data_IF_847600413695
#
_entry.id   IF_847600413695
#
_cell.length_a   1.000
_cell.length_b   1.000
_cell.length_c   1.000
_cell.angle_alpha   90.00
_cell.angle_beta   90.00
_cell.angle_gamma   90.00
#
_symmetry.space_group_name_H-M   'P 1'
#
loop_
_entity.id
_entity.type
_entity.pdbx_description
1 polymer ?
#
# COMPACT_ATOMS: atom_id res chain seq x y z
N UNK A 1 51.79 7.87 -83.31
CA UNK A 1 50.84 6.36 -83.30
C UNK A 1 51.03 5.72 -82.04
N UNK A 2 50.09 5.23 -81.61
CA UNK A 2 50.16 4.05 -80.53
C UNK A 2 50.72 4.63 -79.06
N UNK A 3 49.94 4.15 -77.88
CA UNK A 3 48.81 3.65 -77.51
C UNK A 3 48.96 4.35 -75.87
N UNK A 4 47.60 4.34 -76.20
CA UNK A 4 46.78 4.29 -74.72
C UNK A 4 46.92 2.86 -73.97
N UNK A 5 47.66 3.01 -72.49
CA UNK A 5 47.41 1.72 -71.94
C UNK A 5 46.89 2.46 -70.63
N UNK A 6 45.51 2.63 -70.07
CA UNK A 6 45.20 2.62 -69.08
C UNK A 6 45.00 1.26 -68.16
N UNK A 7 46.09 2.45 -66.93
CA UNK A 7 46.39 1.29 -65.74
C UNK A 7 45.25 1.76 -64.37
N UNK A 8 44.04 0.63 -64.80
CA UNK A 8 42.73 0.53 -63.69
C UNK A 8 43.57 0.34 -61.86
N UNK A 9 43.95 1.79 -61.53
CA UNK A 9 43.96 1.82 -59.95
C UNK A 9 42.96 0.97 -58.86
N UNK A 10 42.58 -0.58 -59.60
CA UNK A 10 41.84 -1.12 -58.09
C UNK A 10 41.79 -0.28 -56.66
N UNK A 11 41.17 0.45 -56.26
CA UNK A 11 41.04 0.74 -55.30
C UNK A 11 39.83 -0.46 -54.28
N UNK A 12 41.08 -1.15 -53.69
CA UNK A 12 40.36 -2.42 -52.68
C UNK A 12 40.15 -1.56 -51.78
N UNK A 13 39.06 -1.45 -51.59
CA UNK A 13 38.01 -0.77 -50.37
C UNK A 13 37.68 -2.07 -49.28
N UNK A 14 38.95 -2.01 -48.67
CA UNK A 14 38.80 -3.02 -47.68
C UNK A 14 37.07 -3.04 -47.03
N UNK A 15 36.20 -3.54 -47.50
CA UNK A 15 34.86 -3.49 -46.38
C UNK A 15 34.87 -3.84 -45.24
N UNK A 16 35.47 -3.22 -44.63
CA UNK A 16 35.29 -3.16 -42.69
C UNK A 16 34.21 -3.56 -42.86
N UNK A 17 33.54 -4.61 -42.47
CA UNK A 17 32.16 -5.02 -42.12
C UNK A 17 31.76 -4.03 -41.04
N UNK A 18 30.93 -3.04 -41.30
CA UNK A 18 30.15 -2.27 -39.74
C UNK A 18 29.78 -3.59 -39.02
N UNK A 19 30.61 -3.63 -38.31
CA UNK A 19 30.54 -4.14 -36.91
C UNK A 19 28.99 -3.66 -36.35
N UNK A 20 27.86 -3.52 -37.08
CA UNK A 20 26.59 -2.93 -36.54
C UNK A 20 26.84 -2.57 -34.87
N UNK A 21 27.02 -1.57 -34.28
CA UNK A 21 26.99 -2.12 -32.92
C UNK A 21 25.59 -2.32 -32.32
N UNK A 22 25.86 -3.14 -31.56
CA UNK A 22 25.06 -4.22 -30.82
C UNK A 22 23.79 -3.43 -30.64
N UNK A 23 22.59 -3.25 -30.73
CA UNK A 23 21.52 -2.34 -31.10
C UNK A 23 21.59 -1.83 -29.38
N UNK A 24 21.95 -0.79 -29.27
CA UNK A 24 22.20 -0.09 -28.09
C UNK A 24 21.05 0.28 -27.67
N UNK A 25 20.18 -0.61 -26.50
CA UNK A 25 19.05 0.12 -25.81
C UNK A 25 18.90 1.46 -25.05
N UNK A 26 18.13 1.90 -25.63
CA UNK A 26 17.99 3.84 -25.00
C UNK A 26 17.00 3.59 -24.21
N UNK A 27 17.66 4.88 -23.05
CA UNK A 27 15.97 5.00 -21.78
C UNK A 27 15.98 6.27 -21.96
N UNK A 28 14.86 6.51 -22.15
CA UNK A 28 14.57 8.06 -22.20
C UNK A 28 13.82 8.17 -20.79
N UNK A 29 13.42 9.39 -19.90
CA UNK A 29 13.05 9.90 -18.85
C UNK A 29 12.02 11.07 -19.13
N UNK A 30 10.64 11.06 -19.68
CA UNK A 30 9.72 12.37 -20.37
C UNK A 30 10.61 12.60 -21.22
N UNK A 31 10.82 11.74 -22.32
CA UNK A 31 11.00 12.16 -23.39
C UNK A 31 12.85 12.46 -23.58
N UNK A 32 13.06 12.48 -22.53
CA UNK A 32 14.66 13.50 -22.41
C UNK A 32 15.81 11.89 -22.54
N UNK A 33 16.86 11.66 -23.39
CA UNK A 33 17.43 10.22 -23.42
C UNK A 33 18.69 10.56 -22.13
N UNK A 34 17.92 9.23 -21.53
CA UNK A 34 19.26 9.50 -19.94
C UNK A 34 20.52 8.66 -20.60
N UNK A 35 21.64 9.44 -21.03
CA UNK A 35 23.48 8.61 -20.61
C UNK A 35 23.48 7.93 -19.74
N UNK A 36 24.07 6.83 -19.09
CA UNK A 36 24.41 6.24 -18.20
C UNK A 36 26.00 6.12 -18.42
N UNK A 37 27.19 6.17 -17.32
CA UNK A 37 28.41 6.25 -17.39
C UNK A 37 28.41 4.47 -17.67
N UNK A 38 27.86 3.67 -16.62
CA UNK A 38 27.80 2.23 -16.87
C UNK A 38 26.29 1.71 -17.74
N UNK A 39 27.19 1.00 -19.09
CA UNK A 39 25.74 0.51 -20.01
C UNK A 39 25.04 -0.64 -18.84
N UNK A 40 23.82 -0.10 -19.80
CA UNK A 40 22.69 -0.86 -19.39
C UNK A 40 23.09 -2.57 -20.43
N UNK A 41 22.44 -3.57 -19.78
CA UNK A 41 23.12 -4.57 -20.26
C UNK A 41 22.00 -5.54 -20.83
N UNK A 42 21.45 -6.24 -21.45
CA UNK A 42 20.64 -7.39 -22.02
C UNK A 42 20.93 -8.77 -21.33
N UNK A 43 19.87 -9.17 -20.38
CA UNK A 43 20.03 -10.76 -19.29
C UNK A 43 19.21 -11.60 -19.62
N UNK A 44 18.65 -12.72 -20.25
CA UNK A 44 17.83 -13.21 -20.51
C UNK A 44 16.45 -12.93 -20.90
N UNK A 45 17.10 -11.43 -22.39
CA UNK A 45 15.60 -10.80 -23.02
C UNK A 45 15.32 -9.64 -21.95
N UNK A 46 16.15 -9.58 -20.81
CA UNK A 46 15.35 -8.30 -19.77
C UNK A 46 16.81 -7.59 -19.85
N UNK A 47 16.35 -5.79 -20.04
CA UNK A 47 17.37 -4.99 -20.14
C UNK A 47 17.38 -4.70 -18.44
N UNK A 48 18.60 -4.58 -17.82
CA UNK A 48 19.54 -4.27 -16.98
C UNK A 48 20.15 -2.93 -17.09
N UNK A 49 19.62 -2.39 -15.58
CA UNK A 49 20.36 -1.19 -15.26
C UNK A 49 21.34 -0.78 -14.17
N UNK A 50 22.10 -0.04 -14.03
CA UNK A 50 23.16 0.05 -12.55
C UNK A 50 21.95 0.97 -11.39
N UNK A 51 22.10 0.03 -10.14
CA UNK A 51 20.89 0.41 -9.60
C UNK A 51 21.53 1.52 -8.83
N UNK A 52 22.98 1.84 -8.68
CA UNK A 52 23.01 2.89 -7.86
C UNK A 52 22.81 4.45 -9.25
N UNK A 53 23.22 4.00 -10.21
CA UNK A 53 23.55 5.28 -10.69
C UNK A 53 22.44 5.70 -11.00
N UNK A 54 21.22 4.62 -11.72
CA UNK A 54 19.77 5.58 -11.90
C UNK A 54 19.00 5.87 -10.90
N UNK A 55 18.96 5.23 -9.32
CA UNK A 55 19.06 5.70 -8.34
C UNK A 55 18.90 7.48 -8.11
N UNK A 56 20.39 7.57 -8.21
CA UNK A 56 20.89 8.86 -8.24
C UNK A 56 20.06 10.06 -8.54
N UNK A 57 19.94 9.51 -10.21
CA UNK A 57 19.40 10.87 -11.25
C UNK A 57 17.90 10.50 -10.52
N UNK A 58 17.10 9.83 -9.72
CA UNK A 58 16.02 10.35 -9.15
C UNK A 58 16.20 11.02 -7.96
N UNK A 59 17.16 11.35 -7.67
CA UNK A 59 17.08 11.94 -6.19
C UNK A 59 17.50 10.82 -5.17
N UNK A 60 17.21 9.45 -5.26
CA UNK A 60 17.63 8.58 -4.15
C UNK A 60 19.27 8.25 -3.65
N UNK A 61 19.72 8.02 -2.42
CA UNK A 61 20.83 7.70 -1.38
C UNK A 61 20.35 6.11 -1.80
N UNK A 62 21.83 5.54 -1.92
CA UNK A 62 21.79 4.08 -2.64
C UNK A 62 22.82 3.46 -1.27
N UNK A 63 22.49 2.84 -0.57
CA UNK A 63 23.37 2.14 0.83
C UNK A 63 23.50 0.09 0.75
N UNK A 64 24.31 0.28 1.28
CA UNK A 64 24.20 -1.48 1.23
C UNK A 64 23.99 -2.03 2.87
N UNK A 65 23.26 -2.87 3.33
CA UNK A 65 23.24 -3.16 4.60
C UNK A 65 24.42 -4.08 5.26
N UNK A 66 24.75 -3.74 6.34
CA UNK A 66 26.17 -4.23 7.10
C UNK A 66 25.54 -5.89 7.89
N UNK A 67 24.16 -6.34 8.26
CA UNK A 67 23.46 -6.52 8.90
C UNK A 67 23.05 -7.93 8.07
N UNK A 68 22.62 -7.46 6.74
CA UNK A 68 21.80 -8.45 5.97
C UNK A 68 22.33 -8.34 4.57
N UNK A 69 22.15 -9.32 3.53
CA UNK A 69 22.74 -9.17 2.14
C UNK A 69 22.06 -8.97 1.34
N UNK A 70 22.09 -7.61 1.21
CA UNK A 70 20.48 -6.27 0.74
C UNK A 70 21.49 -4.86 0.15
N UNK A 71 20.84 -4.61 -0.46
CA UNK A 71 20.77 -3.19 -1.15
C UNK A 71 19.74 -2.29 -0.78
N UNK A 72 19.52 -1.18 -0.20
CA UNK A 72 18.69 -0.19 0.55
C UNK A 72 18.93 1.16 -0.36
N UNK A 73 17.96 1.41 -0.97
CA UNK A 73 17.30 2.72 -1.90
C UNK A 73 16.95 3.64 -1.05
N UNK A 74 16.94 4.55 -0.86
CA UNK A 74 16.49 5.24 0.77
C UNK A 74 15.89 6.56 -0.48
N UNK A 75 14.94 6.58 -0.92
CA UNK A 75 14.26 7.94 -1.09
C UNK A 75 13.32 8.81 -0.39
N UNK A 76 13.13 10.44 -0.06
CA UNK A 76 12.63 10.55 1.27
C UNK A 76 12.63 10.23 2.16
N UNK A 77 11.45 9.34 2.91
CA UNK A 77 11.21 9.06 3.85
C UNK A 77 11.18 7.84 3.46
N UNK A 78 11.29 6.93 2.69
CA UNK A 78 10.91 5.98 2.23
C UNK A 78 12.04 4.71 1.87
N UNK A 79 12.34 3.32 2.53
CA UNK A 79 13.52 3.13 2.46
C UNK A 79 13.18 1.62 1.88
N UNK A 80 13.50 1.34 0.81
CA UNK A 80 13.34 0.19 -0.45
C UNK A 80 15.06 -1.03 0.16
N UNK A 81 14.47 -2.32 0.29
CA UNK A 81 15.64 -3.04 0.08
C UNK A 81 15.71 -4.25 -0.52
N UNK A 82 16.45 -4.39 -1.45
CA UNK A 82 16.06 -5.71 -2.08
C UNK A 82 17.54 -6.29 -2.03
N UNK A 83 17.15 -7.69 -1.49
CA UNK A 83 18.11 -8.85 -1.32
C UNK A 83 18.77 -9.64 -2.45
N UNK A 84 19.60 -9.62 -2.40
CA UNK A 84 20.81 -9.90 -3.34
C UNK A 84 20.66 -10.91 -3.70
N UNK A 85 20.27 -12.26 -3.14
CA UNK A 85 19.76 -13.50 -3.19
C UNK A 85 18.41 -13.60 -4.41
N UNK A 86 17.73 -12.22 -4.68
CA UNK A 86 16.92 -12.39 -5.50
C UNK A 86 15.31 -12.85 -4.67
N UNK A 87 15.21 -13.34 -3.67
CA UNK A 87 14.37 -13.41 -2.42
C UNK A 87 13.58 -12.19 -1.74
N UNK A 88 13.10 -10.95 -2.99
CA UNK A 88 12.66 -10.04 -2.70
C UNK A 88 12.71 -8.60 -2.73
N UNK A 89 11.58 -7.99 -2.87
CA UNK A 89 11.91 -6.05 -2.71
C UNK A 89 10.91 -6.36 -1.50
N UNK A 90 11.40 -5.16 -0.31
CA UNK A 90 11.07 -4.58 0.52
C UNK A 90 10.86 -3.37 0.50
N UNK A 91 9.86 -2.56 1.18
CA UNK A 91 9.45 -1.20 1.07
C UNK A 91 8.93 -1.30 2.83
N UNK A 92 10.18 -0.14 3.49
CA UNK A 92 10.47 0.11 4.99
C UNK A 92 9.50 -1.16 5.63
N UNK A 93 10.47 -2.51 5.63
CA UNK A 93 10.45 -3.78 6.47
C UNK A 93 9.80 -4.62 5.59
N UNK A 94 8.65 -4.18 4.58
CA UNK A 94 7.80 -4.83 4.12
C UNK A 94 7.90 -5.74 2.95
N UNK A 95 7.36 -6.90 2.43
CA UNK A 95 7.68 -7.45 1.16
C UNK A 95 6.86 -7.30 0.16
N UNK A 96 6.79 -6.13 -1.03
CA UNK A 96 6.48 -5.84 -2.22
C UNK A 96 6.24 -6.31 -3.23
N UNK A 97 7.61 -7.36 -3.50
CA UNK A 97 7.68 -8.48 -4.42
C UNK A 97 8.46 -9.48 -4.14
N UNK A 98 7.85 -10.56 -3.73
CA UNK A 98 8.23 -12.09 -3.96
C UNK A 98 9.37 -12.24 -3.99
N UNK A 99 9.81 -11.53 -5.38
CA UNK A 99 11.22 -12.08 -6.34
C UNK A 99 11.27 -10.39 -6.76
N UNK A 100 12.62 -9.93 -6.70
CA UNK A 100 13.53 -9.03 -6.93
C UNK A 100 14.92 -9.34 -8.13
N UNK A 101 15.09 -9.25 -8.73
CA UNK A 101 15.89 -9.76 -9.78
C UNK A 101 17.27 -8.72 -9.31
N UNK A 102 18.21 -8.89 -8.84
CA UNK A 102 19.51 -8.23 -8.68
C UNK A 102 20.59 -9.71 -9.35
N UNK A 103 21.55 -8.38 -9.95
CA UNK A 103 23.03 -8.95 -10.39
C UNK A 103 23.94 -8.22 -10.33
N UNK A 104 24.81 -8.99 -9.66
CA UNK A 104 26.41 -8.24 -9.63
C UNK A 104 27.31 -8.34 -10.70
N UNK A 105 27.60 -7.09 -11.54
CA UNK A 105 28.34 -7.29 -12.51
C UNK A 105 29.56 -6.10 -12.55
N UNK A 106 30.82 -6.96 -12.42
CA UNK A 106 31.80 -5.81 -12.22
C UNK A 106 32.18 -4.77 -11.22
N UNK A 107 31.16 -6.29 -9.89
CA UNK A 107 30.50 -5.29 -8.58
C UNK A 107 29.90 -3.89 -8.76
N UNK A 108 29.36 -4.03 -9.68
CA UNK A 108 27.86 -2.78 -9.74
C UNK A 108 26.30 -3.89 -10.07
N UNK A 109 25.55 -3.25 -8.59
CA UNK A 109 24.43 -4.29 -8.79
C UNK A 109 23.47 -3.68 -9.79
N UNK A 110 23.21 -4.65 -10.42
CA UNK A 110 22.63 -4.32 -11.72
C UNK A 110 20.59 -4.70 -11.59
N UNK A 111 19.41 -4.06 -11.86
CA UNK A 111 18.27 -4.60 -11.97
C UNK A 111 17.72 -4.38 -13.25
N UNK A 112 16.86 -4.95 -13.51
CA UNK A 112 15.68 -4.92 -13.94
C UNK A 112 14.99 -3.26 -14.16
N UNK A 113 14.80 -3.04 -15.29
CA UNK A 113 14.98 -1.57 -15.45
C UNK A 113 13.22 -1.20 -15.01
N UNK A 114 12.74 -2.42 -15.17
CA UNK A 114 11.18 -2.67 -14.66
C UNK A 114 10.62 -2.28 -13.05
N UNK A 115 12.16 -3.35 -12.67
CA UNK A 115 11.95 -2.70 -10.77
C UNK A 115 12.55 -1.16 -10.43
N UNK A 116 13.23 -0.76 -11.20
CA UNK A 116 13.80 0.68 -11.25
C UNK A 116 12.01 1.54 -11.44
N UNK A 117 11.21 1.69 -12.49
CA UNK A 117 9.83 2.01 -12.83
C UNK A 117 9.19 1.49 -11.65
N UNK A 118 9.07 0.68 -11.01
CA UNK A 118 8.17 0.45 -10.17
C UNK A 118 8.71 1.35 -8.84
N UNK A 119 9.73 0.82 -8.33
CA UNK A 119 10.19 1.36 -6.95
C UNK A 119 10.51 2.86 -7.00
N UNK A 120 10.35 3.97 -8.09
CA UNK A 120 9.98 5.31 -8.62
C UNK A 120 8.77 5.64 -8.89
N UNK A 121 7.58 4.72 -9.43
CA UNK A 121 6.20 4.76 -9.87
C UNK A 121 6.52 5.34 -11.22
N UNK A 122 7.17 4.91 -11.77
CA UNK A 122 7.31 5.58 -13.86
C UNK A 122 6.44 4.22 -14.71
N UNK A 123 5.42 5.21 -15.60
CA UNK A 123 5.37 4.01 -16.62
C UNK A 123 6.24 3.60 -17.42
N UNK A 124 6.14 2.40 -18.10
CA UNK A 124 7.04 2.01 -18.89
C UNK A 124 6.53 1.72 -20.09
N UNK A 125 7.03 2.24 -21.35
CA UNK A 125 6.70 1.81 -22.48
C UNK A 125 8.26 1.07 -23.34
N UNK A 126 7.58 0.39 -24.15
CA UNK A 126 8.65 -0.78 -25.17
C UNK A 126 8.68 0.26 -26.48
N UNK A 127 9.43 0.41 -27.09
CA UNK A 127 9.19 0.98 -28.19
C UNK A 127 10.18 -0.23 -29.28
N UNK A 128 9.84 -1.50 -30.14
CA UNK A 128 10.35 -2.09 -30.88
C UNK A 128 10.93 -1.57 -32.19
N UNK A 129 10.46 -0.69 -32.54
CA UNK A 129 11.51 0.13 -33.54
C UNK A 129 12.46 0.46 -33.66
N UNK A 130 12.93 1.22 -31.80
CA UNK A 130 14.00 1.77 -31.88
C UNK A 130 14.59 1.01 -30.66
N UNK A 131 14.11 0.66 -30.16
CA UNK A 131 15.19 -0.20 -28.79
C UNK A 131 14.67 0.27 -28.04
N UNK A 132 13.92 1.35 -27.88
CA UNK A 132 13.67 1.96 -26.22
C UNK A 132 13.11 1.70 -25.27
N UNK A 133 13.45 1.98 -24.10
CA UNK A 133 12.65 2.01 -23.02
C UNK A 133 11.92 3.64 -22.77
N UNK A 134 10.88 4.01 -22.61
CA UNK A 134 10.58 5.21 -22.10
C UNK A 134 9.40 4.88 -20.91
N UNK A 135 10.54 5.77 -19.62
CA UNK A 135 9.95 5.99 -18.76
C UNK A 135 9.22 7.32 -18.24
N UNK A 136 8.19 7.43 -18.26
CA UNK A 136 7.31 8.74 -18.45
C UNK A 136 6.64 8.73 -16.55
N UNK A 137 6.84 9.80 -16.45
CA UNK A 137 6.17 9.99 -14.59
C UNK A 137 4.77 10.07 -14.85
N UNK A 138 3.64 9.56 -14.35
CA UNK A 138 2.37 9.05 -14.46
C UNK A 138 1.91 11.12 -13.93
N UNK A 139 1.52 10.90 -15.07
CA UNK A 139 1.24 12.67 -15.01
C UNK A 139 -0.17 12.57 -14.12
N UNK A 140 0.64 12.97 -12.70
CA UNK A 140 -0.50 13.64 -11.76
C UNK A 140 -0.29 15.05 -12.13
N UNK A 141 -1.37 15.90 -12.48
CA UNK A 141 -0.82 17.31 -12.50
C UNK A 141 -0.53 17.83 -11.03
N UNK A 142 0.51 18.57 -11.18
CA UNK A 142 0.51 19.32 -9.76
C UNK A 142 -0.29 20.61 -10.16
N UNK A 143 -1.35 20.87 -9.36
CA UNK A 143 -1.86 21.97 -8.75
C UNK A 143 -1.58 22.43 -7.66
N UNK A 144 -1.06 23.18 -7.49
CA UNK A 144 -1.44 24.68 -6.11
C UNK A 144 -2.24 25.74 -6.40
N UNK A 145 -2.77 25.51 -5.28
CA UNK A 145 -3.49 26.74 -4.84
C UNK A 145 -5.10 26.82 -5.90
N UNK A 146 -5.76 26.32 -4.97
CA UNK A 146 -7.39 26.67 -4.02
C UNK A 146 -8.09 25.55 -3.70
N UNK A 147 -8.64 25.66 -2.63
CA UNK A 147 -9.80 24.99 -1.98
C UNK A 147 -10.96 24.33 -2.69
N UNK A 148 -10.26 22.69 -3.07
CA UNK A 148 -11.65 21.84 -2.79
C UNK A 148 -10.39 20.46 -2.89
N UNK A 149 -11.20 19.46 -1.90
CA UNK A 149 -10.15 18.43 -1.28
C UNK A 149 -11.07 17.13 -2.39
N UNK A 150 -10.34 16.96 -3.25
CA UNK A 150 -9.85 15.51 -4.00
C UNK A 150 -9.11 14.41 -2.86
N UNK A 151 -9.92 13.50 -2.26
CA UNK A 151 -9.58 12.76 -1.00
C UNK A 151 -9.14 11.30 -1.85
N UNK A 152 -7.65 10.93 -1.89
CA UNK A 152 -7.05 9.85 -1.27
C UNK A 152 -7.93 8.30 -0.69
N UNK A 153 -8.80 7.97 -1.71
CA UNK A 153 -9.37 6.69 -1.37
C UNK A 153 -8.56 5.75 -1.15
N UNK A 154 -7.07 5.30 -1.50
CA UNK A 154 -6.62 4.76 -1.57
C UNK A 154 -5.90 4.07 0.11
N UNK A 155 -5.60 5.08 0.59
CA UNK A 155 -5.04 4.91 1.97
C UNK A 155 -5.89 4.26 3.02
N UNK A 156 -5.44 3.09 3.24
CA UNK A 156 -5.72 2.53 4.37
C UNK A 156 -5.66 2.58 5.98
N UNK A 157 -4.52 3.55 5.94
CA UNK A 157 -4.50 4.29 7.13
C UNK A 157 -5.47 4.17 8.48
N UNK A 158 -5.34 3.57 9.58
CA UNK A 158 -6.31 3.85 10.52
C UNK A 158 -5.97 5.18 11.64
N UNK A 159 -4.81 5.50 11.53
CA UNK A 159 -4.69 7.36 11.79
C UNK A 159 -4.86 8.08 10.61
N UNK A 160 -5.91 9.41 10.58
CA UNK A 160 -6.00 10.20 10.20
C UNK A 160 -7.32 10.71 9.86
N UNK A 161 -7.63 11.62 9.01
CA UNK A 161 -8.93 12.32 8.56
C UNK A 161 -10.38 11.81 8.14
N UNK A 162 -11.20 11.52 8.95
CA UNK A 162 -12.46 10.70 7.65
C UNK A 162 -13.02 11.71 6.73
N UNK A 163 -13.02 10.32 5.95
CA UNK A 163 -13.37 11.31 4.47
C UNK A 163 -15.01 10.64 4.33
N UNK A 164 -15.88 9.99 4.57
CA UNK A 164 -16.99 9.81 4.82
C UNK A 164 -17.86 10.62 5.82
N UNK A 165 -18.90 11.67 5.10
CA UNK A 165 -20.07 12.31 6.12
C UNK A 165 -21.00 11.61 6.66
N UNK A 166 -21.22 12.33 8.04
CA UNK A 166 -22.31 11.64 8.73
C UNK A 166 -23.37 10.82 8.10
N UNK A 167 -23.87 11.76 6.74
CA UNK A 167 -25.42 11.88 6.45
C UNK A 167 -24.72 10.46 5.18
N UNK A 168 -23.71 9.98 4.62
CA UNK A 168 -23.16 8.77 3.99
C UNK A 168 -23.04 8.05 4.51
N UNK A 169 -22.59 8.25 6.10
CA UNK A 169 -22.82 6.84 7.04
C UNK A 169 -23.83 6.23 7.28
N UNK A 170 -24.74 7.10 7.47
CA UNK A 170 -26.24 6.88 8.21
C UNK A 170 -27.51 6.53 6.87
N UNK A 171 -26.97 7.32 5.99
CA UNK A 171 -27.83 6.54 4.30
C UNK A 171 -27.17 5.38 4.38
N UNK A 172 -26.40 4.70 4.29
CA UNK A 172 -25.90 3.53 4.13
C UNK A 172 -26.50 2.68 5.18
N UNK A 173 -26.39 3.22 6.29
CA UNK A 173 -26.41 2.15 7.27
C UNK A 173 -28.12 1.95 6.99
N UNK A 174 -28.83 3.06 7.11
CA UNK A 174 -30.37 3.13 6.90
C UNK A 174 -30.85 1.99 5.57
N UNK A 175 -30.13 2.02 4.28
CA UNK A 175 -30.66 1.29 3.46
C UNK A 175 -30.47 -0.44 4.03
N UNK A 176 -29.62 -0.45 5.07
CA UNK A 176 -29.61 -2.12 5.32
C UNK A 176 -29.84 -2.61 6.22
N UNK A 177 -30.47 -1.85 6.75
CA UNK A 177 -31.27 -1.77 7.75
C UNK A 177 -32.00 -0.46 8.57
N UNK A 178 -33.75 -0.66 8.26
CA UNK A 178 -34.47 0.94 8.34
C UNK A 178 -34.18 0.59 10.06
N UNK A 179 -34.44 -0.06 10.69
CA UNK A 179 -34.42 0.33 12.10
C UNK A 179 -33.46 -0.37 13.16
N UNK A 180 -32.18 0.27 13.20
CA UNK A 180 -30.86 -0.23 14.06
C UNK A 180 -31.26 -0.38 15.55
N UNK A 181 -30.51 -1.14 15.97
CA UNK A 181 -30.94 -1.48 17.36
C UNK A 181 -29.93 -0.42 18.22
N UNK A 182 -30.08 1.12 18.19
CA UNK A 182 -29.23 2.37 18.48
C UNK A 182 -29.84 2.56 19.45
N UNK A 183 -29.16 3.48 20.76
CA UNK A 183 -29.76 4.79 21.63
C UNK A 183 -30.76 5.95 20.61
N UNK A 184 -29.47 5.74 19.69
CA UNK A 184 -29.75 7.42 19.11
C UNK A 184 -30.10 7.32 17.29
N UNK A 185 -30.15 8.61 16.83
CA UNK A 185 -30.54 8.08 15.05
C UNK A 185 -29.48 7.71 14.69
N UNK A 186 -29.39 7.21 13.66
CA UNK A 186 -28.21 6.79 12.25
C UNK A 186 -27.15 8.17 12.27
N UNK A 187 -28.04 9.54 12.37
CA UNK A 187 -26.79 10.33 11.80
C UNK A 187 -26.21 10.85 13.23
N UNK A 188 -26.79 11.04 14.42
CA UNK A 188 -26.00 11.25 15.53
C UNK A 188 -24.85 10.15 16.00
N UNK A 189 -25.40 8.91 15.69
CA UNK A 189 -24.13 8.09 15.96
C UNK A 189 -23.44 7.96 14.80
N UNK A 190 -23.43 8.20 13.74
CA UNK A 190 -22.17 8.66 12.37
C UNK A 190 -21.28 9.76 13.14
N UNK A 191 -21.92 11.38 13.23
CA UNK A 191 -21.54 12.39 14.14
C UNK A 191 -20.25 11.72 15.58
N UNK A 192 -20.81 11.07 15.87
CA UNK A 192 -20.13 10.53 17.54
C UNK A 192 -18.80 10.12 16.80
N UNK A 193 -19.05 8.90 15.77
CA UNK A 193 -17.72 8.34 15.19
C UNK A 193 -16.81 9.36 14.71
N UNK A 194 -17.12 10.49 14.18
CA UNK A 194 -16.47 11.28 13.12
C UNK A 194 -15.63 12.41 14.30
N UNK A 195 -16.29 12.69 15.52
CA UNK A 195 -16.24 13.43 16.40
C UNK A 195 -14.69 12.71 17.07
N UNK A 196 -15.24 11.42 17.94
CA UNK A 196 -14.38 10.65 18.61
C UNK A 196 -13.06 10.60 18.07
N UNK A 197 -13.01 9.84 16.72
CA UNK A 197 -12.31 9.79 15.97
C UNK A 197 -11.03 10.97 15.71
N UNK A 198 -11.81 12.13 15.19
CA UNK A 198 -10.67 13.08 15.08
C UNK A 198 -10.45 13.52 16.49
N UNK A 199 -10.79 13.65 17.38
CA UNK A 199 -9.95 13.96 18.94
C UNK A 199 -8.94 13.20 19.08
N UNK A 200 -8.66 11.79 18.45
CA UNK A 200 -7.91 11.42 18.31
C UNK A 200 -6.91 10.92 17.42
N UNK A 201 -6.82 11.43 16.40
CA UNK A 201 -6.48 11.55 15.00
C UNK A 201 -6.74 10.19 14.13
N UNK A 202 -8.11 9.32 14.79
CA UNK A 202 -8.48 8.15 14.68
C UNK A 202 -9.47 7.87 12.91
N UNK A 203 -9.44 7.53 12.27
CA UNK A 203 -10.80 7.31 10.91
C UNK A 203 -12.04 7.16 11.81
N UNK A 204 -12.37 7.57 11.83
CA UNK A 204 -14.03 7.33 12.61
C UNK A 204 -14.89 6.74 11.70
N UNK A 205 -14.71 6.84 10.50
CA UNK A 205 -15.46 6.40 9.33
C UNK A 205 -15.37 4.74 9.28
N UNK A 206 -13.60 4.63 9.63
CA UNK A 206 -13.35 3.06 10.04
C UNK A 206 -13.63 2.54 10.79
N UNK A 207 -14.19 3.52 11.84
CA UNK A 207 -14.58 2.69 13.46
C UNK A 207 -15.78 2.19 13.00
N UNK A 208 -16.89 3.07 12.38
CA UNK A 208 -18.05 3.07 11.83
C UNK A 208 -18.24 2.00 10.98
N UNK A 209 -17.16 1.23 10.19
CA UNK A 209 -17.39 0.59 9.22
C UNK A 209 -17.39 -0.72 9.61
N UNK A 210 -16.44 -0.72 10.63
CA UNK A 210 -15.80 -1.64 11.58
C UNK A 210 -17.46 -2.09 12.04
N UNK A 211 -18.00 -1.17 12.72
CA UNK A 211 -18.96 -1.42 13.63
C UNK A 211 -20.37 -2.01 12.73
N UNK A 212 -20.48 -1.72 11.59
CA UNK A 212 -21.28 -2.38 10.22
C UNK A 212 -20.89 -3.97 9.88
N UNK A 213 -19.75 -4.46 10.06
CA UNK A 213 -19.90 -5.05 9.87
C UNK A 213 -19.48 -5.78 11.10
N UNK A 214 -19.55 -5.92 12.33
CA UNK A 214 -19.06 -6.97 13.73
C UNK A 214 -20.74 -7.07 14.52
N UNK A 215 -21.58 -6.17 14.14
CA UNK A 215 -22.82 -5.61 14.68
C UNK A 215 -23.63 -6.42 13.45
N UNK A 216 -23.51 -6.62 12.04
CA UNK A 216 -24.24 -6.97 11.26
C UNK A 216 -25.24 -5.86 11.15
N UNK A 217 -24.90 -4.31 10.46
CA UNK A 217 -25.29 -3.12 10.23
C UNK A 217 -26.35 -3.10 11.57
N UNK A 218 -25.60 -3.16 13.10
CA UNK A 218 -26.40 -2.77 14.03
C UNK A 218 -27.61 -3.47 14.44
N UNK A 219 -28.11 -4.82 13.78
CA UNK A 219 -29.06 -5.82 14.12
C UNK A 219 -28.71 -7.05 14.91
N UNK A 220 -27.16 -6.72 15.62
CA UNK A 220 -26.58 -7.56 16.76
C UNK A 220 -27.61 -9.23 16.92
N UNK A 221 -26.70 -10.51 16.05
CA UNK A 221 -26.75 -11.67 16.29
C UNK A 221 -25.83 -12.51 17.24
N UNK A 222 -24.65 -11.81 17.21
CA UNK A 222 -23.93 -12.47 17.86
C UNK A 222 -24.02 -12.52 19.49
N UNK A 223 -22.99 -12.70 20.68
CA UNK A 223 -22.96 -12.28 22.34
C UNK A 223 -23.19 -11.30 22.56
N UNK A 224 -22.87 -10.18 21.57
CA UNK A 224 -22.86 -8.85 21.50
C UNK A 224 -24.30 -8.37 21.73
N UNK A 225 -25.06 -7.82 22.78
CA UNK A 225 -26.26 -6.93 22.98
C UNK A 225 -26.41 -5.75 22.90
N UNK A 226 -27.27 -5.09 22.26
CA UNK A 226 -27.09 -3.49 21.94
C UNK A 226 -27.15 -2.67 22.95
N UNK A 227 -27.51 -2.72 23.99
CA UNK A 227 -27.65 -2.18 25.51
C UNK A 227 -25.99 -2.21 26.30
N UNK A 228 -25.38 -2.92 25.53
CA UNK A 228 -23.89 -3.14 26.06
C UNK A 228 -23.37 -2.04 25.44
N UNK A 229 -23.50 -1.30 24.27
CA UNK A 229 -23.07 -0.22 23.45
C UNK A 229 -21.73 -1.15 23.19
N UNK A 230 -21.23 -2.28 22.82
CA UNK A 230 -19.86 -2.65 22.47
C UNK A 230 -20.09 -2.84 20.81
N UNK A 231 -20.06 -1.72 20.08
CA UNK A 231 -20.04 -2.25 18.62
C UNK A 231 -18.87 -2.75 17.51
N UNK A 232 -18.11 -2.92 18.59
CA UNK A 232 -16.76 -2.99 18.06
C UNK A 232 -16.23 -4.54 18.62
N UNK A 233 -17.35 -5.52 19.35
CA UNK A 233 -17.14 -6.81 19.75
C UNK A 233 -15.97 -6.66 20.83
N UNK A 234 -15.47 -5.55 21.24
CA UNK A 234 -14.61 -6.01 22.64
C UNK A 234 -14.59 -7.24 23.52
N UNK A 235 -13.73 -7.86 23.37
CA UNK A 235 -13.56 -8.69 24.73
C UNK A 235 -14.48 -10.02 24.47
N UNK A 236 -15.67 -9.89 23.75
CA UNK A 236 -16.08 -11.31 22.90
C UNK A 236 -14.97 -12.35 22.45
N UNK A 237 -14.24 -12.66 23.05
CA UNK A 237 -13.16 -13.74 22.50
C UNK A 237 -13.49 -15.32 22.34
N UNK A 238 -14.88 -15.85 23.26
CA UNK A 238 -15.69 -17.15 22.75
C UNK A 238 -17.27 -17.19 23.36
N UNK A 239 -17.63 -17.76 22.67
CA UNK A 239 -19.34 -18.48 22.91
C UNK A 239 -19.93 -17.97 24.27
N UNK A 240 -20.34 -17.10 24.68
CA UNK A 240 -21.37 -16.95 25.81
C UNK A 240 -20.19 -15.86 26.64
N UNK A 241 -19.12 -15.28 26.23
CA UNK A 241 -18.55 -13.98 26.72
C UNK A 241 -19.27 -12.92 25.97
N UNK A 242 -19.46 -12.24 27.27
CA UNK A 242 -20.21 -11.02 26.08
C UNK A 242 -19.78 -9.76 25.92
N UNK A 243 -18.39 -9.85 26.31
CA UNK A 243 -17.23 -8.43 26.08
C UNK A 243 -17.66 -7.55 26.83
N UNK A 244 -17.04 -6.81 26.57
CA UNK A 244 -16.66 -5.06 27.37
C UNK A 244 -18.37 -4.72 27.69
N UNK A 245 -18.89 -3.58 28.29
CA UNK A 245 -20.23 -2.83 28.30
C UNK A 245 -19.79 -1.46 28.75
N UNK A 246 -20.77 -0.45 28.37
CA UNK A 246 -20.15 0.83 28.33
C UNK A 246 -21.44 1.58 28.82
N UNK A 247 -21.69 3.08 29.58
CA UNK A 247 -22.24 3.67 29.88
C UNK A 247 -23.62 4.29 28.88
N UNK A 248 -22.44 4.48 27.92
CA UNK A 248 -23.15 5.34 26.48
C UNK A 248 -22.65 4.81 25.09
N UNK A 249 -23.55 5.27 24.18
CA UNK A 249 -23.10 5.16 23.03
C UNK A 249 -21.84 5.55 22.78
N UNK A 250 -21.57 6.88 23.09
CA UNK A 250 -20.62 7.98 22.53
C UNK A 250 -19.46 7.23 23.65
N UNK A 251 -19.78 6.39 24.75
CA UNK A 251 -18.56 5.78 25.73
C UNK A 251 -18.07 4.71 24.95
N UNK A 252 -18.60 3.75 24.34
CA UNK A 252 -18.28 2.67 23.75
C UNK A 252 -17.69 3.02 22.27
N UNK A 253 -18.46 4.28 21.90
CA UNK A 253 -17.25 4.43 20.50
C UNK A 253 -15.99 4.66 20.66
N UNK A 254 -15.80 5.74 21.89
CA UNK A 254 -14.74 6.00 22.04
C UNK A 254 -13.79 5.05 22.29
N UNK A 255 -13.80 4.02 23.04
CA UNK A 255 -13.67 2.66 23.34
C UNK A 255 -12.93 1.82 22.12
N UNK A 256 -13.72 1.69 21.15
CA UNK A 256 -13.06 1.52 20.12
C UNK A 256 -12.20 2.26 19.81
N UNK A 257 -12.47 2.98 19.23
CA UNK A 257 -11.95 4.13 18.70
C UNK A 257 -9.66 4.60 19.48
N UNK A 258 -10.33 4.61 20.99
CA UNK A 258 -8.78 4.26 21.78
C UNK A 258 -7.88 2.88 20.84
N UNK A 259 -9.00 2.07 21.17
CA UNK A 259 -8.23 0.33 20.78
C UNK A 259 -7.73 0.74 19.60
N UNK A 260 -8.18 0.88 18.26
CA UNK A 260 -7.61 0.99 16.80
C UNK A 260 -6.29 2.03 17.55
N UNK A 261 -6.38 2.70 17.88
CA UNK A 261 -5.23 4.13 18.42
C UNK A 261 -4.37 2.76 18.73
N UNK A 262 -4.28 2.52 19.75
CA UNK A 262 -3.47 1.88 20.49
C UNK A 262 -2.96 0.44 19.11
N UNK A 263 -3.51 -0.05 18.30
CA UNK A 263 -3.27 -0.91 17.04
C UNK A 263 -2.00 0.26 16.12
N UNK A 264 -2.98 1.53 15.93
CA UNK A 264 -2.25 2.18 14.63
C UNK A 264 -1.21 3.14 15.37
N UNK A 265 -0.66 3.46 16.73
CA UNK A 265 -0.72 4.35 16.74
C UNK A 265 0.40 4.22 18.29
N UNK A 266 1.82 4.59 18.57
CA UNK A 266 2.08 4.63 20.22
C UNK A 266 2.20 6.36 20.24
N UNK A 267 0.92 7.10 19.84
CA UNK A 267 1.35 8.73 20.71
C UNK A 267 -0.25 8.31 21.52
N UNK A 268 0.40 9.27 22.96
CA UNK A 268 -0.81 9.21 23.83
C UNK A 268 -1.82 9.28 23.50
N UNK A 269 -2.76 9.31 24.27
CA UNK A 269 -4.82 8.98 24.05
C UNK A 269 -4.81 10.81 24.49
N UNK A 270 -5.53 11.51 23.63
CA UNK A 270 -5.82 12.37 23.82
C UNK A 270 -6.83 12.81 24.63
N UNK A 271 -7.76 11.96 24.91
CA UNK A 271 -8.58 11.98 25.71
C UNK A 271 -8.60 10.61 26.91
N UNK A 272 -9.23 10.79 28.09
CA UNK A 272 -9.23 10.15 29.44
C UNK A 272 -9.43 8.47 28.64
N UNK A 273 -8.98 7.13 28.99
CA UNK A 273 -8.97 6.05 28.73
C UNK A 273 -10.19 5.30 29.16
N UNK A 274 -11.05 4.85 28.12
CA UNK A 274 -12.46 4.36 28.58
C UNK A 274 -12.55 2.63 27.93
N UNK A 275 -11.15 2.69 27.19
CA UNK A 275 -10.68 1.19 26.88
C UNK A 275 -10.18 0.24 27.65
N UNK A 276 -10.89 -0.76 28.33
CA UNK A 276 -10.31 -1.27 29.57
C UNK A 276 -9.20 -2.43 29.32
N UNK A 277 -9.05 -2.36 27.62
CA UNK A 277 -8.21 -3.46 26.88
C UNK A 277 -7.16 -2.53 26.44
N UNK A 278 -6.89 -1.32 26.15
CA UNK A 278 -6.21 -0.39 25.91
C UNK A 278 -4.59 -1.11 26.16
N UNK A 279 -4.06 -1.18 27.35
CA UNK A 279 -3.04 -1.67 27.47
C UNK A 279 -2.18 -2.98 27.26
N UNK A 280 -3.24 -4.21 26.84
CA UNK A 280 -3.40 -5.26 26.40
C UNK A 280 -2.54 -5.47 25.19
N UNK A 281 -3.18 -4.32 24.30
CA UNK A 281 -2.43 -4.01 22.75
C UNK A 281 -1.39 -3.85 22.95
N UNK A 282 -0.16 -4.47 22.40
CA UNK A 282 1.43 -3.84 21.86
C UNK A 282 1.10 -2.54 20.53
N UNK A 283 1.29 -1.75 21.14
CA UNK A 283 1.44 -0.40 20.59
C UNK A 283 1.82 -0.46 18.83
N UNK A 284 0.78 0.52 18.11
CA UNK A 284 1.71 0.67 16.95
C UNK A 284 1.87 -0.73 15.88
N UNK A 285 1.10 -1.41 16.54
CA UNK A 285 1.31 -3.00 15.49
C UNK A 285 0.65 -3.32 14.11
N UNK A 286 -0.60 -2.43 14.09
CA UNK A 286 -1.40 -2.45 12.86
C UNK A 286 -2.01 -1.19 11.95
N UNK A 287 -0.90 -0.40 11.53
CA UNK A 287 -1.19 0.93 11.42
C UNK A 287 -2.25 1.26 10.30
N UNK A 288 -2.21 -0.46 9.19
CA UNK A 288 -3.11 -0.28 8.25
C UNK A 288 -4.63 -1.31 8.54
N UNK A 289 -5.40 -0.83 8.09
CA UNK A 289 -6.77 -1.84 8.09
C UNK A 289 -6.55 -3.33 7.88
N UNK A 290 -5.70 -3.64 7.04
CA UNK A 290 -5.20 -4.96 6.28
C UNK A 290 -4.06 -5.31 7.71
N UNK A 291 -3.56 -5.12 8.32
CA UNK A 291 -2.81 -5.52 9.30
C UNK A 291 -4.23 -5.38 11.06
N UNK A 292 -5.12 -4.67 10.61
CA UNK A 292 -6.49 -5.76 11.56
C UNK A 292 -6.11 -7.30 11.50
N UNK A 293 -6.65 -7.68 10.60
CA UNK A 293 -6.15 -9.21 9.98
C UNK A 293 -5.01 -9.94 10.80
N UNK A 294 -4.93 -10.61 11.89
CA UNK A 294 -3.92 -11.42 12.37
C UNK A 294 -3.04 -12.10 11.50
N UNK A 295 -3.43 -12.66 10.56
CA UNK A 295 -3.00 -13.60 9.67
C UNK A 295 -2.33 -12.80 8.64
N UNK A 296 -2.02 -11.46 8.44
CA UNK A 296 -1.82 -10.57 7.58
C UNK A 296 -1.18 -9.74 8.19
N UNK A 297 -0.67 -9.55 9.61
CA UNK A 297 -0.09 -8.68 10.30
C UNK A 297 1.16 -9.37 10.73
N UNK A 298 2.69 -8.69 10.55
CA UNK A 298 3.88 -9.39 10.77
C UNK A 298 4.12 -9.39 12.22
N UNK A 299 3.23 -8.92 12.99
CA UNK A 299 3.59 -8.64 14.47
C UNK A 299 3.11 -9.80 14.94
N UNK A 300 2.44 -10.67 14.45
CA UNK A 300 1.18 -11.69 15.00
C UNK A 300 0.21 -11.38 15.83
N UNK A 301 -0.42 -9.77 15.55
CA UNK A 301 -1.43 -9.13 15.99
C UNK A 301 -2.11 -8.81 15.44
N UNK A 302 -3.40 -7.98 15.97
CA UNK A 302 -4.42 -8.14 15.33
C UNK A 302 -5.81 -8.01 15.34
N UNK A 303 -7.28 -6.92 15.55
CA UNK A 303 -7.94 -7.18 15.98
C UNK A 303 -8.73 -8.55 15.74
N UNK A 304 -8.28 -9.30 14.30
CA UNK A 304 -8.73 -10.31 14.07
C UNK A 304 -8.48 -11.41 14.41
N UNK A 305 -8.66 -12.48 14.72
CA UNK A 305 -7.96 -13.88 14.83
C UNK A 305 -8.42 -14.83 14.19
N UNK A 306 -8.47 -15.85 13.10
CA UNK A 306 -7.00 -15.51 12.23
C UNK A 306 -7.19 -14.01 11.11
N UNK A 307 -8.47 -13.58 11.04
CA UNK A 307 -9.03 -12.35 10.27
C UNK A 307 -8.71 -12.46 8.70
N UNK A 308 -10.06 -13.79 8.80
CA UNK A 308 -10.37 -14.78 7.58
C UNK A 308 -11.26 -15.85 8.00
N UNK A 309 -12.33 -15.95 7.49
CA UNK A 309 -13.27 -17.31 7.63
C UNK A 309 -12.56 -18.43 6.89
N UNK A 310 -12.45 -19.04 8.25
CA UNK A 310 -11.60 -20.74 8.03
C UNK A 310 -12.34 -21.58 7.05
N UNK A 311 -13.87 -21.27 7.49
CA UNK A 311 -14.66 -22.39 6.74
C UNK A 311 -14.82 -22.25 5.35
N UNK A 312 -14.83 -21.33 4.45
CA UNK A 312 -14.29 -20.25 3.46
C UNK A 312 -13.83 -20.32 2.31
N UNK A 313 -12.21 -20.52 3.49
CA UNK A 313 -10.83 -20.01 2.83
C UNK A 313 -9.91 -20.86 3.22
N UNK A 314 -8.77 -21.61 2.59
CA UNK A 314 -7.51 -22.62 3.18
C UNK A 314 -6.63 -22.21 3.69
N UNK A 315 -6.84 -20.54 2.87
CA UNK A 315 -5.23 -19.80 3.60
C UNK A 315 -5.63 -18.25 3.38
N UNK A 316 -5.06 -17.27 4.46
CA UNK A 316 -5.34 -15.90 4.31
C UNK A 316 -4.85 -15.46 2.89
N UNK A 317 -3.97 -16.35 2.35
CA UNK A 317 -3.86 -15.87 0.98
C UNK A 317 -4.76 -16.13 -0.15
N UNK A 318 -5.82 -17.19 -0.12
CA UNK A 318 -7.00 -17.31 -0.92
C UNK A 318 -8.07 -16.15 -0.07
N UNK A 319 -8.08 -15.95 0.66
CA UNK A 319 -8.84 -14.84 1.46
C UNK A 319 -8.79 -13.29 0.63
N UNK A 320 -7.30 -13.25 0.73
CA UNK A 320 -6.95 -12.00 0.71
C UNK A 320 -6.72 -11.75 -0.94
N UNK A 321 -6.68 -12.55 -1.43
CA UNK A 321 -7.45 -12.71 -3.12
C UNK A 321 -8.23 -12.31 -3.05
N UNK A 322 -9.52 -12.91 -2.47
CA UNK A 322 -11.07 -12.80 -2.96
C UNK A 322 -11.58 -11.38 -2.05
N UNK A 323 -10.26 -10.69 -1.58
CA UNK A 323 -10.86 -9.21 -0.92
C UNK A 323 -12.12 -9.67 0.19
N UNK A 324 -11.48 -10.52 0.98
CA UNK A 324 -12.58 -11.33 2.42
C UNK A 324 -11.54 -11.26 3.51
N UNK A 325 -10.79 -10.79 3.85
CA UNK A 325 -10.20 -10.59 5.24
C UNK A 325 -10.65 -9.60 5.80
N UNK A 326 -10.73 -9.48 7.03
CA UNK A 326 -11.41 -8.62 7.79
C UNK A 326 -10.94 -7.08 7.32
N UNK A 327 -9.33 -6.40 7.20
CA UNK A 327 -9.26 -5.12 6.80
C UNK A 327 -9.57 -5.02 5.62
N UNK A 328 -9.52 -6.00 4.68
CA UNK A 328 -10.55 -5.65 3.40
C UNK A 328 -12.04 -5.75 3.49
N UNK A 329 -12.46 -6.18 4.18
CA UNK A 329 -14.08 -6.06 3.88
C UNK A 329 -14.74 -4.81 4.83
N UNK A 330 -13.68 -4.37 5.70
CA UNK A 330 -13.98 -3.14 6.16
C UNK A 330 -13.89 -1.88 5.44
N UNK A 331 -12.41 -1.86 4.84
CA UNK A 331 -12.59 -0.93 3.33
C UNK A 331 -13.54 -0.80 2.46
N UNK A 332 -14.39 -2.35 2.01
CA UNK A 332 -15.32 -2.66 1.00
C UNK A 332 -16.29 -2.07 1.59
N UNK A 333 -16.75 -2.12 2.42
CA UNK A 333 -17.99 -1.07 3.59
C UNK A 333 -17.57 0.24 3.38
N UNK A 334 -16.39 1.06 3.64
CA UNK A 334 -15.87 2.37 3.93
C UNK A 334 -16.66 2.80 2.03
N UNK A 335 -15.83 2.14 0.73
CA UNK A 335 -15.81 2.25 -0.23
C UNK A 335 -17.22 2.35 -0.73
N UNK A 336 -18.70 1.77 -0.62
CA UNK A 336 -19.38 1.19 -0.59
C UNK A 336 -20.29 2.72 0.52
N UNK A 337 -19.75 3.22 1.61
CA UNK A 337 -20.24 4.26 1.90
C UNK A 337 -19.89 5.64 0.93
N UNK A 338 -18.70 5.56 0.77
CA UNK A 338 -18.37 6.77 0.29
C UNK A 338 -18.87 7.08 -1.46
N UNK A 339 -19.50 6.24 -2.56
CA UNK A 339 -20.04 5.59 -3.44
C UNK A 339 -21.52 5.92 -3.33
N UNK A 340 -22.05 5.54 -2.07
CA UNK A 340 -23.59 5.99 -1.97
C UNK A 340 -23.97 4.04 -2.47
N UNK A 341 -23.16 2.98 -2.70
CA UNK A 341 -23.72 1.53 -3.10
C UNK A 341 -24.32 0.87 -2.24
#
# INVERSE_FOLDING_TARGET
MKKIISLIMICIVLFTPLIGSADAYHIYLNEEKIDLETKQTLIKDTVFVPLREISNLFGAEVRWSEDVPAVAVLLNEDTWMILLNGKGLYKNGRIVLESAAIENINNISMVPVRLIAYIFNYEIAWDAKTYSIKLSTTTQEEENCDEDKAVDISSTSIMGKSQATAEQMATFLLKYNSKPKIPCTALELAQIYLEEGEKEGVRGDFAFAQSIQETGYFKFGGNVKPDQYNFAGMGSTQKGVTGSSYNTAREGIRAQIQHLKAYASTEPLSQTCVDARFSLVTRGTATRLEDLANALNTNNTGWAYPGYDTRKYNSVNEAYKANQTYGQQIKTILERILNNK
#
